data_IF_240988051450
#
_entry.id   IF_240988051450
#
_cell.length_a   1.000
_cell.length_b   1.000
_cell.length_c   1.000
_cell.angle_alpha   90.00
_cell.angle_beta   90.00
_cell.angle_gamma   90.00
#
_symmetry.space_group_name_H-M   'P 1'
#
loop_
_entity.id
_entity.type
_entity.pdbx_description
1 polymer ?
#
# COMPACT_ATOMS: atom_id res chain seq x y z
N UNK A 1 -3.85 6.27 -27.89
CA UNK A 1 -4.37 5.77 -26.73
C UNK A 1 -3.27 4.11 -27.28
N UNK A 2 -2.86 3.86 -26.43
CA UNK A 2 -2.23 2.31 -26.38
C UNK A 2 -3.20 0.90 -26.67
N UNK A 3 -2.86 0.40 -27.51
CA UNK A 3 -4.14 -0.55 -27.40
C UNK A 3 -4.48 -1.57 -26.11
N UNK A 4 -3.04 -1.54 -25.61
CA UNK A 4 -3.16 -2.23 -24.56
C UNK A 4 -3.85 -1.32 -23.08
N UNK A 5 -3.85 -0.22 -23.33
CA UNK A 5 -4.94 1.03 -22.11
C UNK A 5 -6.12 0.42 -22.26
N UNK A 6 -6.83 0.80 -24.07
CA UNK A 6 -8.15 0.15 -24.19
C UNK A 6 -8.64 -1.41 -23.37
N UNK A 7 -7.54 -2.53 -23.34
CA UNK A 7 -7.76 -3.59 -23.25
C UNK A 7 -7.82 -3.82 -21.88
N UNK A 8 -7.10 -3.17 -20.94
CA UNK A 8 -7.34 -2.91 -19.64
C UNK A 8 -8.40 -2.40 -19.10
N UNK A 9 -8.69 -1.26 -19.51
CA UNK A 9 -10.18 -0.51 -19.57
C UNK A 9 -11.19 -1.88 -19.30
N UNK A 10 -11.55 -2.41 -20.12
CA UNK A 10 -12.50 -3.62 -20.42
C UNK A 10 -11.94 -5.49 -19.73
N UNK A 11 -11.14 -4.72 -18.63
CA UNK A 11 -11.06 -5.97 -17.40
C UNK A 11 -11.68 -5.67 -16.34
N UNK A 12 -12.67 -6.33 -16.32
CA UNK A 12 -13.60 -6.86 -14.92
C UNK A 12 -13.33 -7.60 -13.78
N UNK A 13 -13.17 -7.07 -12.65
CA UNK A 13 -13.28 -8.13 -11.33
C UNK A 13 -14.98 -8.64 -10.70
N UNK A 14 -14.52 -10.13 -11.58
CA UNK A 14 -15.78 -11.00 -10.80
C UNK A 14 -15.67 -11.91 -10.49
N UNK A 15 -16.10 -12.24 -9.32
CA UNK A 15 -15.73 -13.33 -7.83
C UNK A 15 -14.27 -13.61 -8.03
N UNK A 16 -13.66 -12.27 -7.64
CA UNK A 16 -12.57 -12.10 -7.29
C UNK A 16 -11.59 -13.03 -8.77
N UNK A 17 -11.91 -13.35 -9.76
CA UNK A 17 -11.58 -13.55 -10.96
C UNK A 17 -11.30 -12.35 -11.85
N UNK A 18 -10.34 -11.81 -12.80
CA UNK A 18 -10.20 -10.79 -14.13
C UNK A 18 -10.89 -11.51 -15.11
N UNK A 19 -12.16 -11.08 -15.23
CA UNK A 19 -12.59 -11.48 -16.70
C UNK A 19 -12.97 -10.13 -17.58
N UNK A 20 -13.01 -10.85 -19.18
CA UNK A 20 -13.54 -10.29 -19.71
C UNK A 20 -15.08 -10.55 -20.68
N UNK A 21 -16.02 -9.63 -20.53
CA UNK A 21 -17.38 -9.91 -21.23
C UNK A 21 -17.62 -9.93 -22.33
N UNK A 22 -18.05 -11.15 -22.79
CA UNK A 22 -18.64 -11.57 -24.33
C UNK A 22 -18.61 -10.24 -25.47
N UNK A 23 -19.43 -9.07 -25.01
CA UNK A 23 -19.56 -7.97 -25.88
C UNK A 23 -18.51 -7.05 -25.94
N UNK A 24 -17.28 -6.69 -25.04
CA UNK A 24 -16.30 -6.60 -24.82
C UNK A 24 -15.30 -7.24 -26.01
N UNK A 25 -14.99 -8.57 -25.55
CA UNK A 25 -14.20 -9.50 -26.29
C UNK A 25 -14.39 -9.42 -27.82
N UNK A 26 -15.92 -9.55 -28.12
CA UNK A 26 -16.53 -9.49 -29.61
C UNK A 26 -16.37 -8.13 -30.27
N UNK A 27 -16.38 -7.00 -29.70
CA UNK A 27 -15.85 -5.75 -29.86
C UNK A 27 -14.32 -5.68 -30.42
N UNK A 28 -13.59 -6.10 -29.94
CA UNK A 28 -12.11 -6.31 -30.29
C UNK A 28 -11.56 -7.13 -31.17
N UNK A 29 -12.31 -8.24 -30.86
CA UNK A 29 -12.82 -9.14 -32.04
C UNK A 29 -13.07 -8.86 -33.79
N UNK A 30 -13.74 -7.59 -33.58
CA UNK A 30 -14.14 -7.65 -34.66
C UNK A 30 -15.38 -8.25 -35.72
N UNK A 31 -16.33 -8.94 -34.04
CA UNK A 31 -17.11 -9.92 -34.27
C UNK A 31 -18.55 -9.57 -33.87
N UNK A 32 -19.49 -10.06 -34.13
CA UNK A 32 -20.63 -9.96 -33.33
C UNK A 32 -20.54 -10.67 -31.92
N UNK A 33 -21.31 -10.39 -31.12
CA UNK A 33 -21.15 -11.15 -29.76
C UNK A 33 -22.20 -12.33 -29.64
N UNK A 34 -23.03 -12.45 -31.01
CA UNK A 34 -23.96 -13.45 -31.25
C UNK A 34 -22.89 -14.83 -31.77
N UNK A 35 -21.87 -14.61 -32.93
CA UNK A 35 -21.03 -15.13 -33.44
C UNK A 35 -20.20 -15.52 -32.28
N UNK A 36 -19.64 -15.20 -31.83
CA UNK A 36 -18.68 -15.55 -30.65
C UNK A 36 -18.95 -16.44 -29.71
N UNK A 37 -20.23 -16.09 -29.21
CA UNK A 37 -21.10 -17.03 -28.04
C UNK A 37 -21.73 -18.25 -29.19
N UNK A 38 -21.88 -18.42 -30.26
CA UNK A 38 -21.89 -19.53 -31.17
C UNK A 38 -20.84 -20.40 -31.33
N UNK A 39 -19.74 -19.52 -31.59
CA UNK A 39 -18.14 -20.91 -31.90
C UNK A 39 -17.90 -21.03 -30.38
N UNK A 40 -18.25 -20.36 -29.41
CA UNK A 40 -17.94 -21.11 -28.35
C UNK A 40 -18.61 -22.70 -27.86
N UNK A 41 -19.97 -22.40 -28.14
CA UNK A 41 -21.16 -23.39 -28.09
C UNK A 41 -20.69 -24.70 -28.76
N UNK A 42 -20.45 -24.09 -29.86
CA UNK A 42 -19.68 -25.60 -31.03
C UNK A 42 -18.64 -26.13 -30.01
N UNK A 43 -18.03 -25.38 -29.22
CA UNK A 43 -16.28 -25.99 -28.90
C UNK A 43 -17.12 -25.81 -27.09
N UNK A 44 -17.69 -25.98 -26.65
CA UNK A 44 -17.87 -26.19 -25.27
C UNK A 44 -16.95 -27.00 -24.48
N UNK A 45 -16.82 -28.33 -25.14
CA UNK A 45 -15.44 -28.99 -24.68
C UNK A 45 -14.33 -28.19 -23.97
N UNK A 46 -13.83 -27.35 -24.49
CA UNK A 46 -12.77 -26.23 -24.27
C UNK A 46 -13.46 -25.34 -23.17
N UNK A 47 -14.10 -24.90 -23.23
CA UNK A 47 -14.77 -23.92 -21.96
C UNK A 47 -15.51 -24.99 -20.79
N UNK A 48 -14.58 -25.23 -19.79
CA UNK A 48 -14.93 -25.74 -18.74
C UNK A 48 -15.58 -24.39 -17.10
N UNK A 49 -16.59 -24.87 -16.62
CA UNK A 49 -17.04 -23.87 -15.80
C UNK A 49 -16.13 -22.32 -15.53
N UNK A 50 -14.34 -22.87 -14.93
CA UNK A 50 -13.01 -21.92 -14.58
C UNK A 50 -13.19 -21.18 -15.83
N UNK A 51 -13.41 -21.46 -17.01
CA UNK A 51 -12.95 -20.83 -18.27
C UNK A 51 -14.31 -19.83 -18.76
N UNK A 52 -15.11 -20.20 -18.37
CA UNK A 52 -16.31 -19.48 -19.01
C UNK A 52 -17.50 -19.83 -17.73
N UNK A 53 -18.26 -18.54 -17.42
CA UNK A 53 -19.69 -18.68 -16.67
C UNK A 53 -20.03 -17.33 -17.24
N UNK A 54 -21.96 -17.78 -17.48
CA UNK A 54 -22.60 -16.87 -17.63
C UNK A 54 -22.80 -15.80 -16.30
N UNK A 55 -22.77 -14.49 -16.35
CA UNK A 55 -23.27 -14.41 -15.28
C UNK A 55 -24.49 -13.78 -14.43
N UNK A 56 -25.26 -13.55 -13.10
CA UNK A 56 -25.80 -13.59 -12.84
C UNK A 56 -26.99 -12.10 -12.80
N UNK A 57 -27.87 -12.27 -12.71
CA UNK A 57 -28.66 -11.17 -12.81
C UNK A 57 -28.02 -9.95 -11.92
N UNK A 58 -27.76 -10.13 -10.47
CA UNK A 58 -27.16 -9.60 -9.50
C UNK A 58 -25.93 -9.21 -10.05
N UNK A 59 -25.47 -9.83 -10.56
CA UNK A 59 -23.36 -9.57 -10.97
C UNK A 59 -23.86 -8.58 -12.19
N UNK A 60 -24.35 -8.78 -12.97
CA UNK A 60 -24.76 -7.94 -14.70
C UNK A 60 -25.33 -6.66 -13.52
N UNK A 61 -26.35 -6.40 -12.62
CA UNK A 61 -27.05 -5.27 -12.33
C UNK A 61 -25.80 -4.48 -11.45
N UNK A 62 -24.87 -5.42 -10.45
CA UNK A 62 -23.40 -4.32 -9.48
C UNK A 62 -22.89 -3.77 -10.70
N UNK A 63 -22.57 -4.81 -11.53
CA UNK A 63 -21.51 -4.08 -12.98
C UNK A 63 -22.26 -2.65 -14.07
N UNK A 64 -23.73 -2.81 -14.32
CA UNK A 64 -24.46 -1.88 -14.65
C UNK A 64 -24.06 -0.51 -13.86
N UNK A 65 -24.01 -0.98 -12.20
CA UNK A 65 -24.14 0.73 -11.69
C UNK A 65 -22.75 0.47 -11.12
N UNK A 66 -21.54 -0.06 -11.24
CA UNK A 66 -20.43 0.55 -11.13
C UNK A 66 -19.65 1.43 -12.39
N UNK A 67 -20.09 0.60 -13.80
CA UNK A 67 -19.87 1.24 -14.64
C UNK A 67 -20.65 2.21 -15.90
N UNK A 68 -20.48 3.02 -16.47
CA UNK A 68 -21.11 3.68 -17.31
C UNK A 68 -21.90 2.74 -18.29
N UNK A 69 -22.50 1.65 -18.06
CA UNK A 69 -23.27 1.13 -19.05
C UNK A 69 -24.74 1.56 -19.19
N UNK A 70 -25.37 1.78 -20.21
CA UNK A 70 -26.48 2.43 -20.43
C UNK A 70 -27.86 1.21 -19.94
N UNK A 71 -28.83 1.70 -18.48
CA UNK A 71 -30.16 0.85 -18.22
C UNK A 71 -31.01 1.00 -19.51
N UNK A 72 -31.37 1.87 -20.62
CA UNK A 72 -31.83 1.60 -21.05
C UNK A 72 -32.03 0.83 -22.53
N UNK A 73 -31.18 -0.10 -22.77
CA UNK A 73 -30.75 -0.91 -23.71
C UNK A 73 -30.52 -2.12 -23.51
N UNK A 74 -31.05 -2.55 -22.21
CA UNK A 74 -30.27 -3.59 -21.33
C UNK A 74 -30.39 -5.14 -22.21
N UNK A 75 -29.38 -5.95 -22.91
CA UNK A 75 -29.30 -7.17 -23.27
C UNK A 75 -30.44 -8.17 -22.75
N UNK A 76 -31.22 -8.80 -23.40
CA UNK A 76 -32.11 -9.91 -22.98
C UNK A 76 -31.43 -10.67 -22.64
N UNK A 77 -29.99 -10.81 -22.94
CA UNK A 77 -29.16 -12.29 -22.31
C UNK A 77 -28.52 -11.86 -21.28
N UNK A 78 -28.01 -12.68 -20.09
CA UNK A 78 -27.21 -12.01 -19.48
C UNK A 78 -25.84 -12.65 -19.83
N UNK A 79 -24.50 -11.48 -20.06
CA UNK A 79 -23.69 -11.90 -21.08
C UNK A 79 -22.65 -13.17 -20.20
N UNK A 80 -21.87 -13.59 -21.13
CA UNK A 80 -21.08 -14.41 -20.33
C UNK A 80 -19.46 -13.55 -20.11
N UNK A 81 -19.33 -14.13 -19.16
CA UNK A 81 -17.67 -13.47 -18.53
C UNK A 81 -16.34 -14.85 -18.70
N UNK A 82 -15.41 -14.24 -19.48
CA UNK A 82 -14.21 -15.31 -19.90
C UNK A 82 -13.22 -15.15 -18.96
N UNK A 83 -12.10 -16.20 -18.23
CA UNK A 83 -10.98 -15.54 -17.80
C UNK A 83 -10.25 -15.95 -18.79
N UNK A 84 -8.93 -15.35 -18.17
CA UNK A 84 -7.38 -15.50 -19.16
C UNK A 84 -7.75 -16.80 -19.77
N UNK A 85 -7.85 -17.76 -19.10
CA UNK A 85 -7.54 -19.22 -19.57
C UNK A 85 -8.96 -19.23 -20.95
N UNK A 86 -9.97 -18.73 -20.69
CA UNK A 86 -10.99 -18.62 -21.71
C UNK A 86 -10.57 -17.64 -22.84
N UNK A 87 -9.85 -17.07 -22.29
CA UNK A 87 -9.86 -16.08 -23.48
C UNK A 87 -8.44 -17.22 -24.47
N UNK A 88 -7.45 -17.39 -23.94
CA UNK A 88 -6.37 -18.17 -24.23
C UNK A 88 -7.01 -19.51 -24.94
N UNK A 89 -8.31 -20.13 -24.67
CA UNK A 89 -9.21 -20.54 -25.49
C UNK A 89 -9.52 -20.35 -27.00
N UNK A 90 -9.79 -19.01 -26.73
CA UNK A 90 -10.50 -18.63 -28.02
C UNK A 90 -9.30 -18.29 -29.12
N UNK A 91 -8.38 -18.24 -28.72
CA UNK A 91 -7.29 -18.73 -29.96
C UNK A 91 -7.31 -20.00 -31.12
N UNK A 92 -8.09 -21.04 -30.34
CA UNK A 92 -8.05 -22.17 -31.27
C UNK A 92 -9.34 -22.10 -32.01
N UNK A 93 -10.46 -21.15 -31.68
CA UNK A 93 -11.60 -21.22 -31.72
C UNK A 93 -12.00 -19.72 -33.18
N UNK A 94 -11.42 -18.53 -33.01
CA UNK A 94 -11.46 -17.44 -33.35
C UNK A 94 -10.15 -17.58 -34.67
N UNK A 95 -10.05 -17.69 -35.92
CA UNK A 95 -9.01 -18.40 -36.51
C UNK A 95 -8.46 -17.10 -37.78
N UNK A 96 -9.13 -15.90 -37.22
CA UNK A 96 -8.76 -14.92 -38.11
C UNK A 96 -7.70 -13.78 -37.57
N UNK A 97 -6.84 -13.54 -39.14
CA UNK A 97 -5.20 -12.55 -38.48
C UNK A 97 -5.87 -11.63 -37.17
N UNK A 98 -6.77 -10.85 -37.68
CA UNK A 98 -6.50 -9.72 -36.69
C UNK A 98 -7.51 -10.34 -35.04
N UNK A 99 -8.03 -11.77 -34.80
CA UNK A 99 -8.52 -12.58 -33.66
C UNK A 99 -7.26 -12.63 -33.07
N UNK A 100 -5.81 -13.39 -33.70
CA UNK A 100 -5.06 -13.70 -33.45
C UNK A 100 -3.94 -12.58 -32.84
N UNK A 101 -4.03 -11.41 -33.20
CA UNK A 101 -3.50 -10.61 -33.03
C UNK A 101 -4.25 -9.96 -32.10
N UNK A 102 -5.41 -9.56 -31.19
CA UNK A 102 -6.34 -9.23 -30.36
C UNK A 102 -5.61 -10.24 -29.37
N UNK A 103 -5.89 -11.41 -29.42
CA UNK A 103 -5.64 -12.59 -28.56
C UNK A 103 -3.83 -12.24 -27.84
N UNK A 104 -2.94 -11.76 -28.81
CA UNK A 104 -2.13 -11.53 -28.17
C UNK A 104 -1.90 -10.37 -27.50
N UNK A 105 -2.71 -9.47 -27.54
CA UNK A 105 -2.57 -8.29 -27.23
C UNK A 105 -3.36 -8.50 -25.84
N UNK A 106 -4.67 -9.47 -25.53
CA UNK A 106 -5.42 -9.33 -24.69
C UNK A 106 -4.18 -10.28 -23.19
N UNK A 107 -3.74 -11.58 -23.98
CA UNK A 107 -2.89 -12.20 -22.79
C UNK A 107 -1.53 -10.93 -22.53
N UNK A 108 -1.11 -10.37 -23.11
CA UNK A 108 -0.01 -9.42 -22.82
C UNK A 108 -0.66 -8.46 -21.67
N UNK A 109 -1.71 -7.85 -21.70
CA UNK A 109 -2.41 -7.00 -20.83
C UNK A 109 -2.84 -8.13 -19.40
N UNK A 110 -3.49 -8.70 -19.35
CA UNK A 110 -3.49 -9.80 -18.57
C UNK A 110 -2.09 -10.09 -17.75
N UNK A 111 -1.44 -10.24 -18.30
CA UNK A 111 -0.03 -10.79 -17.85
C UNK A 111 0.73 -9.56 -17.33
N UNK A 112 0.89 -8.05 -17.68
CA UNK A 112 0.92 -6.66 -17.33
C UNK A 112 0.24 -6.28 -15.69
N UNK A 113 -1.16 -6.75 -15.81
CA UNK A 113 -2.04 -6.72 -14.79
C UNK A 113 -1.48 -7.62 -13.70
N UNK A 114 -1.05 -8.88 -13.91
CA UNK A 114 -0.52 -9.45 -13.15
C UNK A 114 1.13 -8.97 -12.65
N UNK A 115 1.52 -8.53 -13.09
CA UNK A 115 2.98 -8.31 -13.23
C UNK A 115 2.88 -6.95 -11.65
N UNK A 116 1.70 -6.45 -11.88
CA UNK A 116 1.72 -4.99 -11.48
C UNK A 116 0.84 -5.58 -10.18
N UNK A 117 0.41 -6.42 -10.24
CA UNK A 117 0.05 -6.83 -8.81
C UNK A 117 1.29 -7.77 -7.99
N UNK A 118 2.10 -8.42 -8.55
CA UNK A 118 3.03 -8.95 -7.88
C UNK A 118 4.26 -7.97 -7.34
N UNK A 119 4.40 -6.96 -8.48
CA UNK A 119 5.10 -5.81 -8.58
C UNK A 119 4.56 -4.63 -8.16
N UNK A 120 3.42 -4.50 -7.16
CA UNK A 120 3.17 -2.87 -7.26
C UNK A 120 4.17 -1.75 -7.63
N UNK A 121 3.90 -1.45 -8.22
CA UNK A 121 5.22 0.00 -8.95
C UNK A 121 6.01 0.69 -7.09
N UNK A 122 6.79 -0.11 -7.15
CA UNK A 122 7.99 0.13 -5.74
C UNK A 122 8.31 1.36 -5.32
N UNK A 123 7.83 2.71 -6.17
CA UNK A 123 7.99 3.65 -5.64
C UNK A 123 7.21 3.92 -4.39
N UNK A 124 6.16 3.61 -4.44
CA UNK A 124 5.08 4.47 -2.99
C UNK A 124 5.99 3.53 -1.68
N UNK A 125 5.87 2.21 -1.35
CA UNK A 125 6.79 1.15 -0.65
C UNK A 125 8.22 1.55 -0.55
N UNK A 126 8.73 1.90 -1.91
CA UNK A 126 10.27 1.97 -1.28
C UNK A 126 10.60 3.39 -1.09
N UNK A 127 9.90 4.67 -1.85
CA UNK A 127 9.43 5.75 -0.80
C UNK A 127 9.22 5.89 1.03
N UNK A 128 8.25 5.42 1.17
CA UNK A 128 7.82 5.36 2.08
C UNK A 128 8.75 4.83 3.38
N UNK A 129 9.16 3.81 2.79
CA UNK A 129 10.80 2.87 3.61
C UNK A 129 11.74 4.03 3.36
N UNK A 130 11.94 4.71 3.09
CA UNK A 130 13.16 6.01 2.72
C UNK A 130 12.82 6.64 3.57
N UNK A 131 11.67 7.14 3.57
CA UNK A 131 11.06 8.19 4.66
C UNK A 131 11.19 7.56 5.99
N UNK A 132 10.48 6.70 6.30
CA UNK A 132 10.44 6.00 7.72
C UNK A 132 11.91 5.65 8.28
N UNK A 133 12.90 5.96 7.21
CA UNK A 133 14.42 5.40 7.80
C UNK A 133 14.93 6.89 8.18
N UNK A 134 14.66 8.02 7.13
CA UNK A 134 15.51 9.44 7.40
C UNK A 134 14.55 9.81 8.67
N UNK A 135 13.35 9.18 8.74
CA UNK A 135 12.70 9.83 10.59
C UNK A 135 13.51 8.89 11.18
N UNK A 136 13.61 8.24 11.28
CA UNK A 136 14.27 6.95 12.13
C UNK A 136 15.46 7.53 13.15
N UNK A 137 16.22 7.94 11.68
CA UNK A 137 17.98 8.54 11.92
C UNK A 137 17.38 9.77 12.42
N UNK A 138 16.46 10.51 12.06
CA UNK A 138 16.45 12.27 13.14
C UNK A 138 16.54 11.84 13.84
N UNK A 139 15.27 10.81 14.67
CA UNK A 139 14.79 11.10 15.71
C UNK A 139 15.87 10.24 16.74
N UNK A 140 16.51 9.68 16.22
CA UNK A 140 18.31 8.89 16.82
C UNK A 140 18.95 10.04 17.49
N UNK A 141 19.01 11.31 16.57
CA UNK A 141 20.03 12.16 16.46
C UNK A 141 19.46 13.30 17.39
N UNK A 142 18.29 13.31 17.62
CA UNK A 142 17.50 14.69 18.28
C UNK A 142 17.77 13.54 19.90
N UNK A 143 17.63 12.52 19.96
CA UNK A 143 17.58 12.09 21.44
C UNK A 143 18.73 11.98 21.99
N UNK A 144 20.15 11.32 20.99
CA UNK A 144 21.19 11.93 21.58
C UNK A 144 21.68 13.50 21.87
N UNK A 145 21.07 14.47 20.98
CA UNK A 145 21.18 16.04 21.72
C UNK A 145 20.71 16.36 22.97
N UNK A 146 19.24 15.93 23.47
CA UNK A 146 18.68 15.71 24.10
C UNK A 146 19.54 14.94 25.63
N UNK A 147 19.72 13.80 25.32
CA UNK A 147 20.38 12.90 26.63
C UNK A 147 21.79 13.80 26.94
N UNK A 148 22.60 14.19 25.70
CA UNK A 148 23.79 15.49 26.32
C UNK A 148 23.41 16.43 26.96
N UNK A 149 22.24 17.07 26.65
CA UNK A 149 21.81 18.44 27.66
C UNK A 149 21.34 17.75 28.79
N UNK A 150 20.75 16.85 28.91
CA UNK A 150 20.30 16.10 30.19
C UNK A 150 21.45 15.41 31.04
N UNK A 151 22.93 15.16 30.75
CA UNK A 151 23.39 14.98 31.61
C UNK A 151 24.42 16.43 31.48
N UNK A 152 24.58 17.02 30.74
CA UNK A 152 24.66 18.67 30.81
C UNK A 152 24.45 19.29 32.81
N UNK A 153 22.98 19.69 32.58
CA UNK A 153 22.57 20.12 33.28
C UNK A 153 22.41 18.67 34.58
N UNK A 154 22.44 17.52 34.79
CA UNK A 154 23.08 16.87 36.02
C UNK A 154 24.25 17.51 36.06
N UNK A 155 25.28 17.80 35.66
CA UNK A 155 26.41 17.76 35.97
C UNK A 155 26.83 19.25 36.71
N UNK A 156 25.76 20.08 35.76
CA UNK A 156 25.44 21.47 36.26
C UNK A 156 25.45 21.33 37.63
N UNK A 157 23.81 20.54 37.68
CA UNK A 157 23.55 20.30 39.07
C UNK A 157 24.14 20.10 40.48
N UNK A 158 25.12 18.75 40.45
CA UNK A 158 26.06 18.60 41.18
C UNK A 158 26.87 19.29 41.50
N UNK A 159 27.59 20.15 40.71
CA UNK A 159 28.79 21.26 41.01
C UNK A 159 27.81 22.27 41.57
N UNK A 160 26.36 22.78 41.39
CA UNK A 160 25.84 23.55 42.06
C UNK A 160 25.97 23.26 43.84
N UNK A 161 25.21 22.00 43.72
CA UNK A 161 25.10 21.26 45.24
C UNK A 161 25.94 21.55 46.27
N UNK A 162 27.36 21.34 45.01
CA UNK A 162 28.92 20.93 45.77
C UNK A 162 29.48 22.31 46.54
N UNK A 163 29.24 23.45 45.49
CA UNK A 163 29.25 24.91 45.75
C UNK A 163 28.64 25.29 47.33
N UNK A 164 27.08 24.96 47.22
CA UNK A 164 26.85 25.47 48.09
C UNK A 164 27.22 24.99 49.56
N UNK A 165 27.32 23.39 49.54
CA UNK A 165 27.96 22.12 50.77
C UNK A 165 29.12 23.37 51.20
N UNK A 166 30.13 23.46 50.25
CA UNK A 166 31.41 24.04 50.59
C UNK A 166 30.98 25.62 51.53
N UNK A 167 30.14 26.36 50.52
CA UNK A 167 29.90 27.39 51.20
C UNK A 167 29.13 27.76 52.36
N UNK A 168 28.14 26.62 53.11
CA UNK A 168 27.30 26.31 54.23
C UNK A 168 28.30 25.92 54.82
N UNK A 169 29.72 25.25 54.84
CA UNK A 169 30.78 24.76 55.43
C UNK A 169 31.74 26.14 56.04
N UNK A 170 32.34 26.89 55.08
CA UNK A 170 32.60 28.07 55.37
C UNK A 170 31.95 29.15 56.12
N UNK A 171 30.64 29.30 55.94
CA UNK A 171 30.18 29.86 56.93
C UNK A 171 29.69 29.44 58.38
N UNK A 172 29.55 27.98 58.56
CA UNK A 172 30.01 27.11 59.68
C UNK A 172 31.48 27.56 60.80
N UNK A 173 32.44 27.80 59.74
CA UNK A 173 33.67 27.86 60.29
C UNK A 173 33.69 29.73 60.63
N UNK A 174 33.42 30.36 59.71
CA UNK A 174 33.45 32.54 60.20
C UNK A 174 32.34 32.29 61.34
N UNK A 175 31.07 31.90 61.43
CA UNK A 175 30.46 31.92 62.47
C UNK A 175 30.52 30.84 63.44
N UNK A 176 31.86 30.46 63.69
CA UNK A 176 31.94 29.71 65.36
C UNK A 176 32.52 30.54 65.80
N UNK A 177 32.38 30.57 67.57
CA UNK A 177 32.39 31.67 68.27
C UNK A 177 34.19 31.41 68.62
N UNK A 178 34.84 32.60 68.68
CA UNK A 178 36.12 32.32 69.21
C UNK A 178 36.28 32.37 70.28
N UNK A 179 37.33 31.34 70.74
CA UNK A 179 37.22 31.28 72.16
C UNK A 179 37.89 32.30 72.92
N UNK A 180 37.18 32.87 74.08
CA UNK A 180 37.56 33.74 74.91
C UNK A 180 38.92 33.92 75.63
N UNK A 181 39.99 34.81 74.88
CA UNK A 181 41.12 34.91 75.57
C UNK A 181 41.54 35.78 76.48
N UNK A 182 41.47 35.07 77.73
CA UNK A 182 41.79 35.82 78.86
C UNK A 182 42.03 35.27 80.01
N UNK A 183 42.58 35.80 80.73
CA UNK A 183 43.48 34.60 82.28
C UNK A 183 42.02 34.59 83.37
N UNK A 184 42.06 33.34 83.74
CA UNK A 184 40.80 32.74 84.88
C UNK A 184 41.53 33.82 86.43
N UNK A 185 40.79 34.15 86.35
CA UNK A 185 40.89 35.03 87.49
C UNK A 185 40.01 33.97 88.54
N UNK A 186 40.74 33.81 89.76
CA UNK A 186 40.26 32.85 91.34
C UNK A 186 39.54 33.69 91.56
N UNK A 187 38.22 32.96 92.28
CA UNK A 187 37.30 33.18 92.91
C UNK A 187 37.85 33.39 94.22
N UNK A 188 37.07 34.46 94.60
CA UNK A 188 37.70 35.36 95.92
C UNK A 188 35.57 34.92 97.21
N UNK A 189 36.81 34.03 97.90
CA UNK A 189 35.80 33.55 99.49
C UNK A 189 35.41 34.97 99.61
#
# INVERSE_FOLDING_TARGET
MNQLELIQSKIYEIREQKVMLDFDLAALYQVETRVLNQAVKRNMKRFPSDFMFQLTSDEWAILKSQFVISSWGGTRKLPFAFTEQGLAMLSGVLNSDIAIQVNINIMRAFVAVRQMLVNPPVDRLGNIEKEVKELKEYIEEVFADYNDINDDTRMQLELINQTLAELQAQKRMENKPRNPIGFIKPEKK
#
